data_IF_916373057688
#
_entry.id   IF_916373057688
#
_cell.length_a   1.000
_cell.length_b   1.000
_cell.length_c   1.000
_cell.angle_alpha   90.00
_cell.angle_beta   90.00
_cell.angle_gamma   90.00
#
_symmetry.space_group_name_H-M   'P 1'
#
loop_
_entity.id
_entity.type
_entity.pdbx_description
1 polymer ?
#
# COMPACT_ATOMS: atom_id res chain seq x y z
N UNK A 1 5.01 17.53 8.67
CA UNK A 1 4.09 16.49 8.83
C UNK A 1 4.24 15.95 7.55
N UNK A 2 4.92 14.35 7.52
CA UNK A 2 5.60 13.66 5.90
C UNK A 2 4.28 13.64 5.41
N UNK A 3 4.10 14.08 4.14
CA UNK A 3 2.88 14.59 3.47
C UNK A 3 3.21 12.78 2.37
N UNK A 4 4.21 12.43 2.15
CA UNK A 4 4.18 10.84 1.74
C UNK A 4 3.50 9.86 2.63
N UNK A 5 3.10 9.87 3.92
CA UNK A 5 2.77 8.90 5.30
C UNK A 5 1.59 9.01 5.40
N UNK A 6 0.85 10.77 5.34
CA UNK A 6 -0.20 10.51 5.29
C UNK A 6 -1.43 10.54 3.83
N UNK A 7 -0.73 10.70 3.18
CA UNK A 7 -0.81 10.28 1.35
C UNK A 7 -1.15 8.67 1.60
N UNK A 8 -0.41 7.85 1.65
CA UNK A 8 -0.29 6.66 1.94
C UNK A 8 -1.27 5.73 2.71
N UNK A 9 -1.23 6.81 4.23
CA UNK A 9 -2.35 5.94 5.11
C UNK A 9 -3.64 6.40 4.33
N UNK A 10 -4.13 7.81 3.63
CA UNK A 10 -5.21 7.58 3.25
C UNK A 10 -5.81 6.92 2.14
N UNK A 11 -4.42 6.52 1.16
CA UNK A 11 -4.88 5.70 0.09
C UNK A 11 -5.27 3.95 0.18
N UNK A 12 -4.46 4.00 1.60
CA UNK A 12 -4.55 2.46 1.74
C UNK A 12 -5.87 1.68 3.03
N UNK A 13 -6.41 3.31 3.29
CA UNK A 13 -7.67 3.18 4.28
C UNK A 13 -9.18 3.24 3.11
N UNK A 14 -8.68 3.90 2.14
CA UNK A 14 -9.39 3.93 0.72
C UNK A 14 -9.90 2.48 0.26
N UNK A 15 -8.29 1.84 0.06
CA UNK A 15 -8.82 0.14 0.00
C UNK A 15 -9.14 -0.70 0.77
N UNK A 16 -8.56 -0.45 1.89
CA UNK A 16 -9.12 -1.67 3.19
C UNK A 16 -10.27 -1.67 2.80
N UNK A 17 -11.52 -0.11 3.08
CA UNK A 17 -12.68 -0.03 2.88
C UNK A 17 -13.53 -0.53 1.41
N UNK A 18 -12.90 0.21 0.41
CA UNK A 18 -13.55 0.14 -0.95
C UNK A 18 -12.59 -1.35 -1.78
N UNK A 19 -12.17 -2.27 -1.19
CA UNK A 19 -11.20 -3.37 -1.50
C UNK A 19 -10.37 -3.12 -2.56
N UNK A 20 -10.78 -4.22 -3.73
CA UNK A 20 -10.15 -4.73 -5.13
C UNK A 20 -10.20 -3.33 -6.27
N UNK A 21 -11.65 -2.96 -5.99
CA UNK A 21 -12.17 -1.64 -6.92
C UNK A 21 -11.16 -0.55 -6.35
N UNK A 22 -11.50 0.14 -5.07
CA UNK A 22 -10.39 1.36 -5.08
C UNK A 22 -9.06 0.91 -4.67
N UNK A 23 -7.88 0.39 -4.74
CA UNK A 23 -7.10 -0.31 -4.84
C UNK A 23 -6.68 -0.25 -6.77
N UNK A 24 -7.44 -0.86 -7.59
CA UNK A 24 -7.50 -0.89 -8.61
C UNK A 24 -6.97 0.47 -10.09
N UNK A 25 -7.68 1.44 -9.22
CA UNK A 25 -7.72 2.80 -9.96
C UNK A 25 -6.53 3.50 -9.23
N UNK A 26 -5.92 3.03 -8.44
CA UNK A 26 -4.67 3.86 -7.75
C UNK A 26 -3.51 3.88 -8.67
N UNK A 27 -2.44 4.83 -8.84
CA UNK A 27 -1.20 4.65 -9.70
C UNK A 27 -0.54 3.33 -9.76
N UNK A 28 0.45 2.92 -10.39
CA UNK A 28 1.38 1.49 -10.33
C UNK A 28 1.71 1.47 -8.88
N UNK A 29 2.85 2.66 -8.56
CA UNK A 29 3.70 3.35 -7.15
C UNK A 29 2.69 2.92 -6.30
N UNK A 30 1.31 3.44 -6.24
CA UNK A 30 0.80 3.04 -4.53
C UNK A 30 -0.13 2.27 -4.72
N UNK A 31 -0.44 1.28 -5.88
CA UNK A 31 -0.90 -0.03 -5.87
C UNK A 31 -0.26 -1.10 -5.20
N UNK A 32 1.30 -0.69 -5.32
CA UNK A 32 2.62 -1.83 -5.13
C UNK A 32 2.46 -1.45 -3.39
N UNK A 33 2.32 -0.04 -3.06
CA UNK A 33 2.76 0.39 -1.59
C UNK A 33 1.84 -0.12 -0.83
N UNK A 34 0.17 -0.11 -1.26
CA UNK A 34 -0.75 -0.50 -0.82
C UNK A 34 -1.21 -1.57 -0.91
N UNK A 35 -0.59 -2.48 -1.41
CA UNK A 35 -0.45 -3.68 -1.38
C UNK A 35 0.21 -4.40 0.06
N UNK A 36 1.77 -4.05 -0.24
CA UNK A 36 2.23 -4.10 0.78
C UNK A 36 1.66 -3.56 2.03
N UNK A 37 0.95 -2.30 2.86
CA UNK A 37 0.69 -2.05 3.65
C UNK A 37 -0.37 -2.92 4.46
N UNK A 38 -1.33 -3.67 3.47
CA UNK A 38 -2.68 -4.30 3.42
C UNK A 38 -1.97 -5.90 3.65
N UNK A 39 -0.88 -6.18 3.50
CA UNK A 39 -0.32 -7.56 3.46
C UNK A 39 -1.40 -8.14 2.07
N UNK A 40 -1.43 -7.97 1.01
CA UNK A 40 -2.52 -8.84 -0.24
C UNK A 40 -1.07 -8.91 -1.17
N UNK A 41 -0.79 -9.75 -1.06
CA UNK A 41 0.26 -10.32 -1.86
C UNK A 41 -0.64 -10.97 -3.15
N UNK A 42 -1.83 -11.28 -3.12
CA UNK A 42 -2.66 -11.79 -4.26
C UNK A 42 -3.39 -10.36 -5.16
N UNK A 43 -3.45 -9.02 -4.55
CA UNK A 43 -3.00 -7.74 -5.00
C UNK A 43 -1.80 -7.54 -6.02
N UNK A 44 -0.73 -8.04 -5.63
CA UNK A 44 0.27 -7.86 -6.72
C UNK A 44 0.70 -8.43 -7.26
N UNK A 45 -0.53 -9.84 -7.24
CA UNK A 45 -0.35 -11.09 -8.24
C UNK A 45 -0.85 -10.79 -9.55
N UNK A 46 -2.12 -9.74 -9.52
CA UNK A 46 -3.28 -9.10 -10.70
C UNK A 46 -2.34 -7.98 -11.15
N UNK A 47 -1.33 -7.62 -11.11
CA UNK A 47 -0.57 -6.75 -12.04
C UNK A 47 0.80 -7.42 -12.19
N UNK A 48 1.05 -8.91 -11.58
CA UNK A 48 2.13 -9.35 -12.13
C UNK A 48 3.34 -9.06 -11.48
N UNK A 49 3.24 -8.63 -10.07
CA UNK A 49 4.56 -7.98 -9.30
C UNK A 49 4.53 -9.03 -8.18
N UNK A 50 5.91 -9.48 -7.57
CA UNK A 50 6.13 -10.29 -6.67
C UNK A 50 6.26 -9.52 -5.48
N UNK A 51 6.11 -9.95 -4.22
CA UNK A 51 6.78 -8.97 -3.03
C UNK A 51 8.05 -8.38 -3.14
N UNK A 52 9.18 -9.31 -3.95
CA UNK A 52 10.30 -8.50 -4.28
C UNK A 52 10.50 -7.62 -5.02
N UNK A 53 9.84 -7.72 -5.91
CA UNK A 53 9.11 -6.61 -7.28
C UNK A 53 8.41 -4.80 -6.33
N UNK A 54 7.60 -5.52 -5.34
CA UNK A 54 6.87 -4.51 -5.14
C UNK A 54 7.94 -3.37 -4.20
N UNK A 55 9.06 -3.97 -3.67
CA UNK A 55 9.97 -3.76 -2.53
C UNK A 55 11.04 -2.53 -3.42
N UNK A 56 11.43 -3.43 -4.41
CA UNK A 56 12.17 -2.24 -5.41
C UNK A 56 11.21 -1.32 -5.77
N UNK A 57 10.52 -1.85 -6.33
CA UNK A 57 9.27 -0.55 -7.30
C UNK A 57 9.33 0.70 -6.17
N UNK A 58 8.97 0.25 -4.86
CA UNK A 58 8.68 1.49 -4.19
C UNK A 58 9.91 2.14 -3.27
N UNK A 59 10.96 1.38 -3.64
CA UNK A 59 12.04 2.19 -2.96
C UNK A 59 12.26 2.52 -1.15
N UNK A 60 13.03 2.56 -0.86
CA UNK A 60 14.06 2.31 0.47
C UNK A 60 13.02 3.42 1.45
N UNK A 61 12.78 4.46 1.06
CA UNK A 61 12.21 5.41 1.63
C UNK A 61 10.40 5.53 1.59
N UNK A 62 10.08 4.19 1.18
CA UNK A 62 8.58 4.55 0.85
C UNK A 62 8.59 2.89 1.59
N UNK A 63 9.43 1.63 1.57
CA UNK A 63 9.41 0.02 2.16
C UNK A 63 9.15 1.17 4.05
N UNK A 64 10.18 2.29 4.36
CA UNK A 64 10.47 2.84 5.70
C UNK A 64 9.17 2.54 6.55
N UNK A 65 8.11 3.51 5.44
CA UNK A 65 6.63 4.00 6.01
C UNK A 65 5.77 3.17 6.22
N UNK A 66 6.02 2.01 5.21
CA UNK A 66 4.63 0.72 4.84
C UNK A 66 4.31 0.07 6.38
N UNK A 67 5.35 0.21 7.33
CA UNK A 67 4.84 -1.01 8.94
C UNK A 67 4.30 0.57 9.99
N UNK A 68 4.82 1.32 9.51
CA UNK A 68 3.86 2.48 10.66
C UNK A 68 2.78 2.58 10.23
N UNK A 69 2.12 2.52 8.97
CA UNK A 69 0.76 2.88 8.09
C UNK A 69 0.18 1.75 8.51
N UNK A 70 0.86 0.68 8.34
CA UNK A 70 -0.09 -0.54 8.69
C UNK A 70 -0.12 -0.87 9.88
N UNK A 71 0.49 -0.30 11.18
CA UNK A 71 0.13 -0.52 12.22
C UNK A 71 -0.90 0.56 12.85
N UNK A 72 -0.84 1.73 12.43
CA UNK A 72 -2.05 2.82 12.00
C UNK A 72 -3.32 2.31 11.84
N UNK A 73 -3.11 1.63 10.76
CA UNK A 73 -4.42 1.08 9.69
C UNK A 73 -5.18 0.25 10.80
N UNK A 74 -4.69 -0.65 12.02
CA UNK A 74 -4.88 -2.28 12.72
C UNK A 74 -5.56 -1.32 13.80
N UNK A 75 -4.62 -0.01 14.56
CA UNK A 75 -5.39 0.40 15.58
C UNK A 75 -6.76 1.30 14.92
N UNK A 76 -7.27 1.41 14.29
CA UNK A 76 -8.79 1.97 13.72
C UNK A 76 -9.66 1.39 13.94
N UNK A 77 -9.56 -0.42 14.00
CA UNK A 77 -10.47 -1.34 14.07
C UNK A 77 -10.53 -1.09 15.45
#
# INVERSE_FOLDING_TARGET
>A
MNDRYEHLLRKSRDAKRGGHEAWSVQSTGEKVAVALVLNRADWLSTIQYTVADAIERSGIEWVAIIPQVARQLAEEE
#
